data_IF_013889367528
#
_entry.id   IF_013889367528
#
_cell.length_a   1.000
_cell.length_b   1.000
_cell.length_c   1.000
_cell.angle_alpha   90.00
_cell.angle_beta   90.00
_cell.angle_gamma   90.00
#
_symmetry.space_group_name_H-M   'P 1'
#
loop_
_entity.id
_entity.type
_entity.pdbx_description
1 polymer ?
#
# COMPACT_ATOMS: atom_id res chain seq x y z
N UNK A 1 31.70 -36.55 20.48
CA UNK A 1 31.62 -34.80 21.31
C UNK A 1 30.93 -34.15 20.54
N UNK A 2 29.63 -33.08 20.32
CA UNK A 2 28.88 -33.13 22.10
C UNK A 2 27.48 -33.16 21.13
N UNK A 3 26.57 -33.51 22.15
CA UNK A 3 25.17 -34.10 22.26
C UNK A 3 24.37 -32.74 21.70
N UNK A 4 22.82 -33.60 21.52
CA UNK A 4 21.61 -32.71 21.18
C UNK A 4 21.17 -32.17 22.53
N UNK A 5 21.07 -30.23 22.53
CA UNK A 5 19.94 -29.93 23.57
C UNK A 5 18.55 -30.29 22.87
N UNK A 6 17.85 -31.37 23.76
CA UNK A 6 16.41 -31.09 23.99
C UNK A 6 16.12 -30.71 25.06
N UNK A 7 15.22 -29.25 24.45
CA UNK A 7 14.56 -28.74 25.29
C UNK A 7 12.84 -28.52 25.81
N UNK A 8 12.76 -28.99 27.00
CA UNK A 8 11.71 -29.88 27.54
C UNK A 8 10.61 -28.98 26.86
N UNK A 9 9.27 -29.68 26.93
CA UNK A 9 8.07 -29.34 26.68
C UNK A 9 7.33 -29.76 27.71
N UNK A 10 7.33 -28.64 29.29
CA UNK A 10 6.83 -29.22 30.31
C UNK A 10 5.29 -29.87 30.19
N UNK A 11 4.90 -31.35 30.24
CA UNK A 11 3.56 -31.79 30.17
C UNK A 11 2.96 -31.27 31.97
N UNK A 12 2.10 -30.72 32.34
CA UNK A 12 0.99 -31.02 33.77
C UNK A 12 -0.48 -31.16 33.37
N UNK A 13 -0.18 -32.83 33.21
CA UNK A 13 -1.80 -33.35 33.69
C UNK A 13 -2.11 -32.66 34.80
N UNK A 14 -3.58 -32.52 34.48
CA UNK A 14 -5.12 -31.95 35.64
C UNK A 14 -5.82 -33.16 35.30
N UNK A 15 -6.21 -34.53 36.07
CA UNK A 15 -6.81 -35.31 35.95
C UNK A 15 -8.49 -35.06 35.84
N UNK A 16 -9.50 -35.81 35.31
CA UNK A 16 -10.68 -36.31 35.90
C UNK A 16 -11.58 -35.11 34.93
N UNK A 17 -12.04 -35.59 34.00
CA UNK A 17 -13.48 -35.31 33.15
C UNK A 17 -12.95 -36.22 32.04
N UNK A 18 -14.05 -37.60 31.51
CA UNK A 18 -13.93 -37.92 30.44
C UNK A 18 -13.58 -37.13 29.13
N UNK A 19 -12.02 -36.79 28.76
CA UNK A 19 -12.24 -36.28 27.41
C UNK A 19 -11.20 -37.07 26.14
N UNK A 20 -11.64 -37.20 25.08
CA UNK A 20 -11.08 -38.28 24.38
C UNK A 20 -9.50 -38.00 24.13
N UNK A 21 -8.61 -39.03 24.28
CA UNK A 21 -6.89 -38.28 23.63
C UNK A 21 -7.31 -37.79 22.40
N UNK A 22 -7.12 -36.51 22.62
CA UNK A 22 -6.45 -35.75 21.26
C UNK A 22 -5.23 -36.34 21.30
N UNK A 23 -5.48 -37.12 20.00
CA UNK A 23 -3.71 -37.40 19.38
C UNK A 23 -3.12 -36.77 18.43
N UNK A 24 -1.92 -36.22 18.41
CA UNK A 24 -1.25 -35.24 18.72
C UNK A 24 -1.31 -34.82 17.76
N UNK A 25 -1.67 -33.10 17.41
CA UNK A 25 -0.97 -32.81 15.84
C UNK A 25 0.07 -32.79 15.36
N UNK A 26 0.27 -33.48 14.84
CA UNK A 26 1.88 -33.81 14.27
C UNK A 26 1.42 -32.61 12.94
N UNK A 27 2.83 -31.74 13.39
CA UNK A 27 3.26 -30.48 12.72
C UNK A 27 3.30 -30.82 11.27
N UNK A 28 3.76 -32.32 10.62
CA UNK A 28 4.67 -33.03 9.27
C UNK A 28 3.34 -33.18 8.25
N UNK A 29 2.29 -32.54 8.45
CA UNK A 29 0.97 -32.67 7.17
C UNK A 29 0.58 -31.32 6.67
N UNK A 30 1.33 -30.18 6.81
CA UNK A 30 0.70 -28.58 6.33
C UNK A 30 1.19 -28.20 5.02
N UNK A 31 1.88 -29.31 4.54
CA UNK A 31 2.39 -29.41 3.12
C UNK A 31 3.26 -27.82 2.44
N UNK A 32 3.73 -27.15 3.80
CA UNK A 32 4.27 -25.85 3.37
C UNK A 32 5.26 -26.18 2.81
N UNK A 33 5.21 -25.65 1.33
CA UNK A 33 6.09 -24.87 -0.09
C UNK A 33 6.95 -23.94 0.39
N UNK A 34 7.92 -24.04 0.84
CA UNK A 34 8.92 -22.78 1.32
C UNK A 34 9.92 -22.68 -0.43
N UNK A 35 9.78 -21.47 -0.97
CA UNK A 35 10.55 -20.96 -2.31
C UNK A 35 10.79 -19.65 -2.06
N UNK A 36 12.06 -19.53 -2.05
CA UNK A 36 13.42 -18.20 -1.93
C UNK A 36 12.92 -17.31 -3.19
N UNK A 37 12.64 -16.16 -3.39
CA UNK A 37 12.67 -15.63 -4.17
C UNK A 37 13.77 -14.30 -3.78
N UNK A 38 14.56 -13.84 -4.58
CA UNK A 38 15.73 -13.00 -4.47
C UNK A 38 14.94 -11.76 -4.96
N UNK A 39 14.73 -10.63 -4.23
CA UNK A 39 14.51 -9.29 -4.53
C UNK A 39 15.66 -8.11 -4.45
N UNK A 40 15.56 -7.26 -5.06
CA UNK A 40 15.99 -6.25 -5.64
C UNK A 40 16.71 -5.29 -4.10
N UNK A 41 16.09 -5.20 -2.91
CA UNK A 41 15.91 -4.84 -1.74
C UNK A 41 15.05 -5.58 -0.48
N UNK A 42 15.04 -4.99 0.58
CA UNK A 42 14.29 -5.28 1.17
C UNK A 42 12.74 -4.93 1.17
N UNK A 43 11.48 -6.13 1.34
CA UNK A 43 9.92 -5.36 1.21
C UNK A 43 9.47 -4.64 1.93
N UNK A 44 8.85 -3.77 1.45
CA UNK A 44 8.31 -2.21 1.85
C UNK A 44 7.17 -2.63 2.17
N UNK A 45 6.05 -3.23 1.26
CA UNK A 45 4.53 -3.31 1.27
C UNK A 45 4.24 -5.04 0.30
N UNK A 46 3.02 -5.65 1.24
CA UNK A 46 2.48 -6.54 0.03
C UNK A 46 1.23 -6.14 0.12
N UNK A 47 0.62 -6.47 -1.24
CA UNK A 47 -0.76 -6.11 -1.55
C UNK A 47 -1.27 -7.41 -2.10
N UNK A 48 -2.32 -7.92 -1.45
CA UNK A 48 -3.41 -9.28 -2.39
C UNK A 48 -4.14 -8.26 -3.20
N UNK A 49 -4.42 -9.04 -4.82
CA UNK A 49 -6.24 -8.55 -5.41
C UNK A 49 -6.33 -9.90 -5.20
N UNK A 50 -7.58 -10.13 -6.29
CA UNK A 50 -8.47 -11.72 -6.29
C UNK A 50 -7.48 -12.07 -7.60
N UNK A 51 -7.83 -13.03 -7.25
CA UNK A 51 -7.23 -14.26 -8.94
C UNK A 51 -6.10 -14.19 -8.17
N UNK A 52 -5.41 -14.67 -7.51
CA UNK A 52 -4.34 -14.87 -7.11
C UNK A 52 -2.79 -14.01 -6.97
N UNK A 53 -3.03 -12.98 -7.50
CA UNK A 53 -2.55 -12.07 -8.01
C UNK A 53 -2.12 -10.82 -6.40
N UNK A 54 -0.64 -10.91 -6.08
CA UNK A 54 0.36 -10.77 -5.18
C UNK A 54 1.02 -9.48 -5.93
N UNK A 55 1.24 -8.00 -5.23
CA UNK A 55 1.93 -7.00 -5.61
C UNK A 55 2.86 -6.95 -4.52
N UNK A 56 4.93 -7.00 -4.52
CA UNK A 56 5.06 -7.03 -3.63
C UNK A 56 5.86 -5.39 -3.93
N UNK A 57 6.31 -4.64 -2.93
CA UNK A 57 7.20 -3.43 -3.38
C UNK A 57 8.52 -3.34 -2.18
N UNK A 58 9.51 -2.90 -2.70
CA UNK A 58 10.94 -3.03 -1.80
C UNK A 58 11.50 -1.28 -1.93
N UNK A 59 12.05 -1.46 -0.76
CA UNK A 59 12.50 -0.17 -0.21
C UNK A 59 13.42 0.39 -1.07
N UNK A 60 13.86 -0.32 -2.44
CA UNK A 60 14.04 0.39 -3.73
C UNK A 60 13.22 1.01 -4.63
N UNK A 61 11.59 0.69 -4.18
CA UNK A 61 10.38 1.55 -5.30
C UNK A 61 10.53 0.84 -6.56
N UNK A 62 10.72 -0.87 -6.35
CA UNK A 62 11.12 -1.73 -7.15
C UNK A 62 9.16 -2.69 -7.29
N UNK A 63 9.19 -2.37 -7.88
CA UNK A 63 7.30 -3.43 -8.13
C UNK A 63 7.90 -4.21 -8.64
N UNK A 64 6.95 -5.65 -7.69
CA UNK A 64 7.37 -6.91 -8.47
C UNK A 64 5.75 -7.18 -8.39
N UNK A 65 5.07 -8.79 -9.38
CA UNK A 65 3.61 -8.34 -9.19
C UNK A 65 4.11 -10.55 -9.20
N UNK A 66 3.18 -11.13 -9.10
CA UNK A 66 2.67 -12.43 -8.97
C UNK A 66 1.36 -12.53 -9.40
N UNK A 67 1.45 -13.98 -10.71
CA UNK A 67 -0.16 -14.48 -11.23
C UNK A 67 -0.38 -15.61 -10.23
N UNK A 68 0.29 -16.43 -8.81
CA UNK A 68 0.65 -17.53 -8.78
C UNK A 68 0.43 -17.61 -6.76
N UNK A 69 -0.08 -16.61 -6.34
CA UNK A 69 0.09 -16.92 -5.11
C UNK A 69 1.23 -16.57 -4.17
N UNK A 70 2.20 -15.83 -5.14
CA UNK A 70 3.68 -15.26 -4.26
C UNK A 70 4.48 -16.14 -4.55
N UNK A 71 4.40 -17.02 -4.98
CA UNK A 71 5.27 -18.06 -5.82
C UNK A 71 6.66 -17.78 -6.57
N UNK A 72 6.26 -16.83 -7.69
CA UNK A 72 6.37 -16.36 -8.37
C UNK A 72 6.85 -15.03 -8.73
N UNK A 73 7.81 -13.65 -8.62
CA UNK A 73 7.42 -12.63 -8.55
C UNK A 73 8.30 -12.48 -9.85
N UNK A 74 7.11 -11.55 -10.59
CA UNK A 74 8.30 -10.25 -12.01
C UNK A 74 8.42 -9.42 -11.56
N UNK A 75 9.84 -8.33 -11.64
CA UNK A 75 9.50 -7.20 -11.75
C UNK A 75 8.74 -6.30 -12.88
N UNK A 76 7.90 -5.57 -12.53
CA UNK A 76 6.56 -5.15 -13.75
C UNK A 76 7.14 -3.45 -13.78
N UNK A 77 8.76 -2.90 -13.35
CA UNK A 77 8.72 -1.28 -13.53
C UNK A 77 9.28 -1.38 -15.06
N UNK A 78 9.24 -1.65 -15.98
CA UNK A 78 9.18 -1.37 -17.58
C UNK A 78 7.74 -1.35 -18.22
N UNK A 79 6.66 -1.98 -17.19
CA UNK A 79 5.49 -1.51 -17.74
C UNK A 79 4.86 0.12 -16.78
N UNK A 80 5.75 0.29 -16.28
CA UNK A 80 5.00 1.89 -15.62
C UNK A 80 5.80 2.85 -16.04
N UNK A 81 5.24 3.45 -17.36
CA UNK A 81 5.62 4.54 -17.91
C UNK A 81 6.34 5.80 -16.95
N UNK A 82 7.95 5.83 -17.45
CA UNK A 82 8.26 7.04 -16.63
C UNK A 82 8.47 6.58 -15.43
N UNK A 83 8.60 5.57 -15.05
CA UNK A 83 8.94 4.67 -13.44
C UNK A 83 10.46 5.58 -12.91
N UNK A 84 11.33 5.62 -13.86
CA UNK A 84 12.63 5.73 -14.13
C UNK A 84 12.59 7.79 -13.88
N UNK A 85 12.23 8.28 -14.38
CA UNK A 85 11.70 9.66 -13.93
C UNK A 85 11.71 10.44 -13.02
N UNK A 86 13.22 10.93 -12.03
CA UNK A 86 12.60 11.25 -10.85
C UNK A 86 11.95 12.83 -11.06
N UNK A 87 11.71 13.64 -10.81
CA UNK A 87 11.29 14.82 -10.22
C UNK A 87 11.94 15.43 -9.19
N UNK A 88 12.76 16.44 -9.09
CA UNK A 88 13.63 16.67 -7.97
C UNK A 88 12.44 17.40 -7.21
N UNK A 89 12.32 17.16 -5.42
CA UNK A 89 13.07 16.32 -4.89
C UNK A 89 12.62 15.31 -4.56
N UNK A 90 11.50 14.80 -5.30
CA UNK A 90 11.31 13.30 -5.13
C UNK A 90 12.08 12.68 -5.61
N UNK A 91 11.51 11.09 -5.66
CA UNK A 91 12.80 9.92 -6.00
C UNK A 91 11.45 9.20 -7.60
N UNK A 92 12.50 8.68 -8.02
CA UNK A 92 11.74 7.61 -9.06
C UNK A 92 10.90 6.54 -8.01
N UNK A 93 10.62 5.48 -9.28
CA UNK A 93 9.66 4.39 -8.81
C UNK A 93 8.84 4.73 -8.20
N UNK A 94 7.72 3.45 -7.52
CA UNK A 94 6.56 3.42 -6.89
C UNK A 94 6.93 3.46 -5.21
N UNK A 95 5.99 4.53 -4.45
CA UNK A 95 6.57 4.63 -3.50
C UNK A 95 5.49 4.03 -2.23
N UNK A 96 4.24 4.00 -2.58
CA UNK A 96 2.84 3.12 -2.19
C UNK A 96 1.84 2.61 -3.18
N UNK A 97 1.23 1.62 -2.20
CA UNK A 97 0.31 0.69 -3.25
C UNK A 97 -1.36 0.70 -2.16
N UNK A 98 -2.17 1.21 -3.48
CA UNK A 98 -3.01 1.40 -2.66
C UNK A 98 -4.87 0.83 -3.32
N UNK A 99 -4.72 -0.66 -2.78
CA UNK A 99 -5.95 -1.23 -3.44
C UNK A 99 -7.21 -0.77 -3.43
N UNK A 100 -8.02 -1.16 -4.10
CA UNK A 100 -9.43 -0.32 -4.06
C UNK A 100 -10.33 -1.28 -3.64
N UNK A 101 -11.29 -1.04 -2.37
CA UNK A 101 -11.89 -2.23 -1.22
C UNK A 101 -13.46 -2.47 -2.04
N UNK A 102 -13.40 -1.27 -3.33
CA UNK A 102 -14.47 -1.47 -3.61
C UNK A 102 -14.70 -1.99 -5.09
N UNK A 103 -13.59 -2.41 -5.61
CA UNK A 103 -12.94 -3.21 -7.15
C UNK A 103 -11.75 -4.06 -6.92
N UNK A 104 -11.54 -5.12 -6.28
CA UNK A 104 -10.23 -6.00 -6.03
C UNK A 104 -9.55 -6.45 -7.42
N UNK A 105 -10.10 -5.57 -8.48
CA UNK A 105 -9.23 -5.78 -9.67
C UNK A 105 -8.07 -4.44 -9.75
N UNK A 106 -8.42 -3.04 -9.15
CA UNK A 106 -7.88 -1.97 -9.45
C UNK A 106 -6.89 -2.09 -8.34
N UNK A 107 -5.74 -1.15 -8.32
CA UNK A 107 -4.74 -0.92 -8.07
C UNK A 107 -4.31 0.88 -7.99
N UNK A 108 -3.87 1.43 -7.33
CA UNK A 108 -3.60 3.14 -7.50
C UNK A 108 -2.06 2.70 -6.76
N UNK A 109 -0.73 2.96 -7.51
CA UNK A 109 0.27 3.37 -7.26
C UNK A 109 0.82 4.20 -7.37
N UNK A 110 1.13 5.19 -6.18
CA UNK A 110 1.25 6.17 -6.20
C UNK A 110 3.21 6.43 -6.02
N UNK A 111 3.73 7.10 -7.35
CA UNK A 111 5.13 7.86 -7.55
C UNK A 111 5.17 8.65 -6.44
N UNK A 112 6.68 8.57 -6.81
CA UNK A 112 7.02 9.65 -5.37
C UNK A 112 6.96 11.32 -5.95
N UNK A 113 6.67 11.56 -7.58
CA UNK A 113 6.41 12.73 -7.74
C UNK A 113 5.18 13.17 -8.13
N UNK A 114 4.58 13.81 -9.50
CA UNK A 114 3.32 14.15 -9.80
C UNK A 114 2.86 12.83 -10.78
N UNK A 115 4.05 12.03 -11.30
CA UNK A 115 3.42 10.27 -11.90
C UNK A 115 3.22 9.29 -10.78
N UNK A 116 1.83 8.91 -11.23
CA UNK A 116 1.60 7.78 -10.60
C UNK A 116 0.96 6.94 -11.63
N UNK A 117 0.34 5.80 -11.44
CA UNK A 117 -0.03 4.28 -12.08
C UNK A 117 -1.17 4.24 -11.69
N UNK A 118 -1.90 3.20 -12.33
CA UNK A 118 -3.00 2.58 -12.22
C UNK A 118 -3.06 1.69 -12.76
N UNK A 119 -3.48 0.53 -12.24
CA UNK A 119 -4.11 -0.80 -12.99
C UNK A 119 -5.68 -1.06 -12.95
N UNK A 120 -6.81 -1.37 -13.73
CA UNK A 120 -7.89 -2.12 -13.86
C UNK A 120 -8.04 -3.69 -14.15
N UNK A 121 -6.47 -3.96 -14.36
CA UNK A 121 -6.48 -5.82 -14.76
C UNK A 121 -5.93 -6.13 -14.08
N UNK A 122 -5.72 -5.98 -12.62
CA UNK A 122 -4.78 -7.34 -11.85
C UNK A 122 -3.46 -6.60 -11.96
N UNK A 123 -2.92 -5.54 -12.95
CA UNK A 123 -1.54 -5.29 -12.95
C UNK A 123 -1.13 -6.29 -14.86
N UNK A 124 -2.07 -6.83 -15.39
CA UNK A 124 -2.18 -7.02 -16.95
C UNK A 124 -1.50 -6.35 -17.58
N UNK A 125 -2.20 -4.74 -17.41
CA UNK A 125 -1.78 -3.28 -17.79
C UNK A 125 -1.36 -2.46 -17.05
N UNK A 126 -0.65 -1.21 -17.04
CA UNK A 126 -0.87 0.26 -16.03
C UNK A 126 -1.05 1.19 -17.28
N UNK A 127 -1.67 2.18 -16.17
CA UNK A 127 -1.94 3.57 -16.93
C UNK A 127 -1.30 4.58 -16.58
N UNK A 128 -0.30 5.52 -17.18
CA UNK A 128 0.12 6.81 -15.92
C UNK A 128 -1.11 7.61 -15.73
N UNK A 129 -0.92 8.37 -14.62
CA UNK A 129 -1.90 9.06 -14.35
C UNK A 129 -0.42 10.16 -13.85
N UNK A 130 -0.60 11.67 -14.86
CA UNK A 130 0.14 12.56 -14.05
C UNK A 130 -1.07 13.64 -13.22
N UNK A 131 -0.47 14.03 -12.18
CA UNK A 131 -1.18 15.01 -11.20
C UNK A 131 -0.86 16.06 -11.26
N UNK A 132 -1.40 17.24 -11.13
CA UNK A 132 -0.74 18.25 -11.41
C UNK A 132 -0.09 19.27 -10.22
N UNK A 133 0.17 17.89 -9.26
CA UNK A 133 0.47 18.16 -7.71
C UNK A 133 0.87 17.15 -7.17
N UNK A 134 2.57 16.61 -6.48
CA UNK A 134 2.45 15.97 -5.78
C UNK A 134 1.54 14.97 -4.75
N UNK A 135 1.12 14.32 -4.73
CA UNK A 135 0.47 13.57 -3.98
C UNK A 135 1.02 12.92 -2.30
N UNK A 136 0.38 13.45 -1.67
CA UNK A 136 0.97 13.21 0.03
C UNK A 136 0.11 11.58 0.15
N UNK A 137 -0.61 11.52 1.40
CA UNK A 137 -1.46 10.58 2.17
C UNK A 137 -3.05 10.15 1.03
N UNK A 138 -2.72 9.11 0.61
CA UNK A 138 -4.07 8.44 -0.32
C UNK A 138 -5.13 7.28 0.83
N UNK A 139 -6.39 7.80 0.81
CA UNK A 139 -7.61 6.80 0.92
C UNK A 139 -8.47 6.47 0.11
N UNK A 140 -8.31 5.16 -0.54
CA UNK A 140 -9.38 4.52 -1.71
C UNK A 140 -10.88 5.00 -0.85
N UNK A 141 -12.03 4.84 -1.36
CA UNK A 141 -13.00 5.25 -1.36
C UNK A 141 -13.84 3.56 -1.01
N UNK A 142 -14.48 3.42 0.36
CA UNK A 142 -14.83 1.57 0.62
C UNK A 142 -15.72 1.24 -0.96
N UNK A 143 -16.53 2.16 -0.73
CA UNK A 143 -17.70 1.50 -1.80
C UNK A 143 -17.42 2.07 -3.25
N UNK A 144 -17.06 3.11 -4.26
CA UNK A 144 -16.87 4.06 -4.97
C UNK A 144 -15.87 3.55 -5.36
N UNK A 145 -15.29 2.69 -6.50
CA UNK A 145 -14.13 2.76 -6.75
C UNK A 145 -13.44 3.51 -7.35
N UNK A 146 -13.66 4.91 -8.22
CA UNK A 146 -13.12 5.70 -9.01
C UNK A 146 -12.95 7.15 -7.65
N UNK A 147 -13.63 7.00 -6.67
CA UNK A 147 -13.05 7.77 -5.03
C UNK A 147 -12.24 7.77 -4.63
N UNK A 148 -11.37 8.75 -4.36
CA UNK A 148 -9.81 8.82 -3.73
C UNK A 148 -10.46 9.80 -2.95
N UNK A 149 -9.19 10.20 -2.04
CA UNK A 149 -8.94 11.39 -0.98
C UNK A 149 -7.32 11.60 -1.43
N UNK A 150 -6.81 12.44 -1.66
CA UNK A 150 -5.35 13.02 -1.31
C UNK A 150 -4.96 14.27 -0.83
N UNK A 151 -3.93 14.10 0.00
CA UNK A 151 -3.56 15.61 0.74
C UNK A 151 -2.41 16.11 -0.27
N UNK A 152 -2.19 16.81 -0.19
CA UNK A 152 -0.78 17.64 -0.55
C UNK A 152 -0.31 18.51 0.03
N UNK A 153 1.28 18.32 0.51
CA UNK A 153 1.61 18.91 1.43
C UNK A 153 2.22 20.65 0.70
N UNK A 154 2.28 21.58 1.27
CA UNK A 154 2.79 22.82 0.04
C UNK A 154 4.50 22.51 0.47
N UNK A 155 4.91 23.68 -0.65
CA UNK A 155 6.45 23.41 -0.56
C UNK A 155 7.08 23.70 0.38
N UNK A 156 7.05 24.58 1.10
CA UNK A 156 7.59 24.79 2.75
C UNK A 156 7.30 23.66 3.50
N UNK A 157 6.77 22.86 3.70
CA UNK A 157 7.27 21.82 4.24
C UNK A 157 8.42 20.36 3.66
N UNK A 158 9.15 20.94 2.43
CA UNK A 158 10.04 20.27 2.04
C UNK A 158 11.62 21.13 1.73
N UNK A 159 11.13 22.20 1.87
CA UNK A 159 12.56 23.34 1.81
C UNK A 159 12.33 24.75 2.87
N UNK A 160 13.03 24.41 3.67
CA UNK A 160 13.12 25.85 4.74
C UNK A 160 13.30 27.68 3.56
N UNK A 161 13.54 27.15 2.37
CA UNK A 161 14.32 28.28 1.69
C UNK A 161 12.91 28.84 0.76
N UNK A 162 11.62 27.94 0.46
CA UNK A 162 10.35 28.58 0.36
C UNK A 162 9.78 29.32 0.79
N UNK A 163 9.01 30.28 0.49
CA UNK A 163 8.27 31.02 1.83
C UNK A 163 6.88 30.54 1.86
N UNK A 164 6.07 30.72 2.70
CA UNK A 164 5.20 30.19 3.29
C UNK A 164 5.10 29.36 4.87
N UNK A 165 3.79 28.95 5.25
CA UNK A 165 3.40 27.85 6.29
C UNK A 165 3.55 26.54 5.71
N UNK A 166 4.38 25.81 6.41
CA UNK A 166 4.15 24.13 5.88
C UNK A 166 2.77 23.92 6.30
N UNK A 167 1.60 23.80 5.08
CA UNK A 167 0.63 22.96 5.26
C UNK A 167 0.53 22.00 4.93
N UNK A 168 -0.72 21.59 4.84
CA UNK A 168 -1.18 20.39 4.21
C UNK A 168 -2.91 20.60 3.35
N UNK A 169 -3.23 20.58 2.16
CA UNK A 169 -4.38 20.84 1.69
C UNK A 169 -5.22 19.04 1.27
N UNK A 170 -6.06 19.36 1.47
CA UNK A 170 -7.22 17.94 1.12
C UNK A 170 -7.40 18.30 -0.06
N UNK A 171 -7.36 17.02 -1.05
CA UNK A 171 -8.23 17.02 -2.65
C UNK A 171 -8.74 15.64 -2.51
N UNK A 172 -9.57 15.83 -3.42
CA UNK A 172 -10.61 14.52 -3.97
C UNK A 172 -10.60 14.60 -5.59
N UNK A 173 -10.69 13.11 -5.60
CA UNK A 173 -11.06 12.36 -7.39
C UNK A 173 -12.17 12.01 -7.45
N UNK A 174 -12.78 11.65 -8.38
CA UNK A 174 -14.03 11.14 -8.49
C UNK A 174 -13.88 10.52 -10.22
N UNK A 175 -12.01 9.56 -10.46
CA UNK A 175 -12.00 9.84 -11.70
C UNK A 175 -10.78 8.65 -11.66
N UNK A 176 -10.44 8.09 -10.60
CA UNK A 176 -9.38 7.16 -9.76
C UNK A 176 -8.40 8.09 -9.94
N UNK A 177 -7.92 9.39 -10.03
CA UNK A 177 -6.70 9.61 -9.71
C UNK A 177 -6.21 10.47 -11.20
N UNK A 178 -7.01 10.72 -12.02
CA UNK A 178 -7.29 11.42 -13.32
C UNK A 178 -7.25 12.69 -13.08
N UNK A 179 -7.64 13.17 -12.32
CA UNK A 179 -8.09 14.42 -11.93
C UNK A 179 -8.33 14.58 -10.57
N UNK A 180 -7.56 15.78 -9.44
CA UNK A 180 -7.97 16.02 -8.41
C UNK A 180 -8.25 17.44 -7.99
N UNK A 181 -9.75 17.59 -7.10
CA UNK A 181 -9.89 18.87 -6.73
C UNK A 181 -9.77 19.37 -5.39
N UNK A 182 -9.10 20.52 -5.22
CA UNK A 182 -9.41 21.18 -3.64
C UNK A 182 -10.53 21.16 -2.84
N UNK A 183 -10.81 19.87 -1.91
CA UNK A 183 -11.70 20.23 -1.07
C UNK A 183 -11.52 21.21 0.17
N UNK A 184 -10.20 20.82 0.84
CA UNK A 184 -10.18 21.80 1.75
C UNK A 184 -8.60 22.24 2.52
N UNK A 185 -8.09 23.61 2.86
CA UNK A 185 -6.94 24.09 2.98
C UNK A 185 -6.70 23.63 4.42
N UNK A 186 -5.26 23.44 4.59
CA UNK A 186 -4.82 23.55 6.16
C UNK A 186 -5.06 22.18 6.94
N UNK A 187 -5.67 20.87 6.16
CA UNK A 187 -6.25 20.03 7.39
C UNK A 187 -4.94 18.82 8.06
N UNK A 188 -5.38 18.84 9.02
CA UNK A 188 -4.24 17.60 9.59
C UNK A 188 -4.16 16.71 10.02
N UNK A 189 -5.84 15.82 9.68
CA UNK A 189 -6.67 14.84 9.40
C UNK A 189 -7.70 14.80 8.36
N UNK A 190 -7.94 13.85 7.99
CA UNK A 190 -9.16 13.75 7.25
C UNK A 190 -9.68 11.82 6.74
N UNK A 191 -10.62 11.93 6.53
CA UNK A 191 -11.32 10.06 6.76
C UNK A 191 -12.61 10.40 5.41
N UNK A 192 -12.63 9.25 4.95
CA UNK A 192 -14.10 9.15 4.65
C UNK A 192 -14.98 8.95 5.87
N UNK A 193 -16.48 9.83 5.38
CA UNK A 193 -17.07 9.71 6.34
C UNK A 193 -17.83 8.44 6.25
N UNK A 194 -19.28 8.29 7.20
CA UNK A 194 -20.29 6.93 7.21
C UNK A 194 -21.65 7.03 6.18
N UNK A 195 -21.22 8.40 5.24
CA UNK A 195 -22.11 8.25 4.30
C UNK A 195 -21.19 8.22 3.28
N UNK A 196 -21.97 7.80 1.95
CA UNK A 196 -21.11 7.45 0.72
C UNK A 196 -20.45 8.78 0.32
N UNK A 197 -20.92 10.28 0.44
CA UNK A 197 -19.94 10.96 -0.13
C UNK A 197 -19.52 12.27 0.70
N UNK A 198 -19.33 11.91 1.97
CA UNK A 198 -18.87 12.52 3.14
C UNK A 198 -17.97 12.16 3.44
N UNK A 199 -16.93 13.17 3.25
CA UNK A 199 -15.84 13.47 4.14
C UNK A 199 -15.78 13.97 5.59
N UNK A 200 -15.13 13.49 6.66
CA UNK A 200 -14.54 13.85 7.80
C UNK A 200 -13.29 14.51 7.74
N UNK A 201 -12.90 15.74 8.36
CA UNK A 201 -11.70 16.10 8.54
C UNK A 201 -11.38 17.32 9.37
N UNK A 202 -10.41 17.54 9.82
CA UNK A 202 -9.88 18.70 11.17
C UNK A 202 -9.29 19.63 10.38
N UNK A 203 -9.08 21.27 10.35
CA UNK A 203 -8.59 21.79 9.74
C UNK A 203 -8.01 22.83 10.45
N UNK A 204 -7.08 23.69 10.58
CA UNK A 204 -6.67 24.99 11.20
C UNK A 204 -7.16 26.22 10.43
N UNK A 205 -7.28 27.41 10.83
CA UNK A 205 -7.53 28.93 10.80
C UNK A 205 -6.25 29.45 10.86
N UNK A 206 -6.26 30.02 9.48
CA UNK A 206 -4.90 31.24 9.77
C UNK A 206 -5.58 32.01 10.88
N UNK A 207 -4.40 32.38 12.04
CA UNK A 207 -4.76 33.51 12.72
C UNK A 207 -4.62 34.32 11.78
N UNK A 208 -5.02 35.61 11.32
CA UNK A 208 -5.39 36.62 11.25
C UNK A 208 -4.34 37.31 11.68
#
# INVERSE_FOLDING_TARGET
MATPMALACLSLLLAAIGVAAVEGIDCRSIGLRVTEVYMDAPIKDIVWLEGQVVFALTTKRTLYRSSDDGRKFTNVMSMLQDSDTAEPPFHDGVDAMYPSDADSKRLFLQGGGKTHWVTYDRGESFLRRRAHMPLGGVKMHKTQADYMLASRMSEKCYSRAKAGECDQDLYVSYDFGTSFRRAVRRVSQYDWGPSENTVIYSAYSARG
#
